data_IF_072014172153
#
_entry.id   IF_072014172153
#
_cell.length_a   1.000
_cell.length_b   1.000
_cell.length_c   1.000
_cell.angle_alpha   90.00
_cell.angle_beta   90.00
_cell.angle_gamma   90.00
#
_symmetry.space_group_name_H-M   'P 1'
#
loop_
_entity.id
_entity.type
_entity.pdbx_description
1 polymer ?
#
# COMPACT_ATOMS: atom_id res chain seq x y z
N UNK A 1 1.52 32.20 3.94
CA UNK A 1 1.84 30.75 4.32
C UNK A 1 3.16 31.33 5.40
N UNK A 2 2.89 30.75 6.20
CA UNK A 2 3.95 30.59 7.42
C UNK A 2 5.39 30.02 6.85
N UNK A 3 6.36 31.08 6.54
CA UNK A 3 7.34 30.01 6.38
C UNK A 3 8.92 29.31 6.83
N UNK A 4 8.10 29.34 8.38
CA UNK A 4 8.68 28.60 9.23
C UNK A 4 7.90 27.25 9.54
N UNK A 5 7.31 26.68 8.37
CA UNK A 5 7.00 24.54 8.73
C UNK A 5 8.09 24.02 8.78
N UNK A 6 8.37 23.57 10.11
CA UNK A 6 9.41 22.50 10.32
C UNK A 6 8.73 21.15 10.54
N UNK A 7 8.61 20.62 9.73
CA UNK A 7 8.29 19.35 9.78
C UNK A 7 8.52 18.16 10.82
N UNK A 8 9.83 18.42 11.49
CA UNK A 8 10.17 17.78 12.16
C UNK A 8 9.19 18.25 13.87
N UNK A 9 8.67 19.23 14.27
CA UNK A 9 8.37 20.23 14.93
C UNK A 9 6.75 19.56 14.95
N UNK A 10 6.01 19.34 13.64
CA UNK A 10 4.69 18.86 13.32
C UNK A 10 4.82 17.36 14.00
N UNK A 11 5.81 16.42 13.44
CA UNK A 11 6.04 15.39 12.85
C UNK A 11 7.04 14.64 14.41
N UNK A 12 6.96 14.73 16.04
CA UNK A 12 8.18 14.35 16.34
C UNK A 12 8.72 12.87 16.32
N UNK A 13 10.02 12.51 16.18
CA UNK A 13 10.51 11.52 15.95
C UNK A 13 10.64 11.08 17.38
N UNK A 14 9.70 9.14 17.41
CA UNK A 14 9.97 8.76 18.52
C UNK A 14 10.79 7.18 18.42
N UNK A 15 11.99 7.93 18.06
CA UNK A 15 12.91 6.62 17.63
C UNK A 15 13.27 6.32 19.38
N UNK A 16 13.41 7.42 19.76
CA UNK A 16 13.58 7.75 21.36
C UNK A 16 13.19 6.61 22.32
N UNK A 17 11.63 6.06 21.81
CA UNK A 17 11.13 5.17 22.80
C UNK A 17 11.07 3.93 22.70
N UNK A 18 12.60 3.83 21.70
CA UNK A 18 12.82 1.90 21.04
C UNK A 18 14.01 1.76 21.86
N UNK A 19 13.94 0.84 22.66
CA UNK A 19 15.09 0.37 23.24
C UNK A 19 16.49 -0.64 22.36
N UNK A 20 16.07 -0.54 21.49
CA UNK A 20 16.93 -1.26 20.60
C UNK A 20 16.83 -1.02 18.87
N UNK A 21 17.66 -0.90 18.30
CA UNK A 21 17.48 -0.95 16.59
C UNK A 21 16.67 -2.67 16.22
N UNK A 22 16.81 -3.44 17.15
CA UNK A 22 15.67 -4.56 17.05
C UNK A 22 14.03 -4.38 17.36
N UNK A 23 13.81 -3.45 18.23
CA UNK A 23 12.62 -3.46 17.97
C UNK A 23 12.44 -2.06 17.18
N UNK A 24 12.86 -1.43 16.89
CA UNK A 24 12.81 -0.38 15.82
C UNK A 24 12.66 -1.02 14.57
N UNK A 25 12.98 -2.15 14.41
CA UNK A 25 12.71 -3.46 12.81
C UNK A 25 12.07 -4.24 13.24
N UNK A 26 11.04 -4.57 14.46
CA UNK A 26 10.11 -5.34 15.04
C UNK A 26 9.25 -4.74 14.10
N UNK A 27 8.58 -3.57 14.93
CA UNK A 27 7.88 -2.16 14.56
C UNK A 27 7.87 -1.66 13.28
N UNK A 28 8.97 -1.76 12.60
CA UNK A 28 9.18 -1.26 11.41
C UNK A 28 8.56 -1.72 10.17
N UNK A 29 8.67 -3.52 9.88
CA UNK A 29 8.38 -4.59 9.24
C UNK A 29 6.76 -4.87 9.85
N UNK A 30 6.42 -4.82 10.63
CA UNK A 30 5.21 -4.78 11.10
C UNK A 30 4.08 -3.92 10.53
N UNK A 31 4.73 -2.65 10.95
CA UNK A 31 4.13 -1.38 10.00
C UNK A 31 3.65 -1.95 8.26
N UNK A 32 4.94 -2.36 7.92
CA UNK A 32 5.07 -2.43 6.14
C UNK A 32 4.31 -3.66 5.62
N UNK A 33 3.63 -4.50 7.14
CA UNK A 33 3.04 -5.51 7.06
C UNK A 33 1.28 -5.19 6.69
N UNK A 34 0.89 -4.07 7.67
CA UNK A 34 -0.24 -3.98 8.17
C UNK A 34 -0.35 -2.70 7.03
N UNK A 35 0.26 -2.29 6.43
CA UNK A 35 0.27 -1.52 5.26
C UNK A 35 -0.28 -2.20 3.94
N UNK A 36 0.14 -3.37 4.03
CA UNK A 36 -0.44 -4.06 2.64
C UNK A 36 -1.66 -5.03 2.88
N UNK A 37 -1.77 -4.95 4.62
CA UNK A 37 -2.97 -5.56 4.82
C UNK A 37 -4.53 -4.64 4.28
N UNK A 38 -3.90 -2.98 4.76
CA UNK A 38 -5.15 -2.02 4.35
C UNK A 38 -5.28 -1.83 3.31
N UNK A 39 -4.01 -2.44 1.85
CA UNK A 39 -4.20 -2.44 0.79
C UNK A 39 -5.00 -2.93 0.49
N UNK A 40 -5.00 -4.30 0.58
CA UNK A 40 -5.72 -5.98 0.91
C UNK A 40 -7.38 -5.15 0.43
N UNK A 41 -7.56 -4.44 1.96
CA UNK A 41 -8.90 -4.50 2.27
C UNK A 41 -9.22 -3.28 1.30
N UNK A 42 -8.59 -2.22 1.07
CA UNK A 42 -8.94 -1.12 0.37
C UNK A 42 -9.32 -1.95 -1.29
N UNK A 43 -8.73 -2.78 -1.47
CA UNK A 43 -8.71 -3.52 -3.03
C UNK A 43 -10.28 -4.21 -3.04
N UNK A 44 -10.36 -5.36 -1.89
CA UNK A 44 -11.29 -5.51 -1.90
C UNK A 44 -12.61 -4.81 -2.00
N UNK A 45 -12.84 -3.32 -1.04
CA UNK A 45 -14.04 -2.45 -1.11
C UNK A 45 -14.06 -1.97 -2.46
N UNK A 46 -13.04 -2.02 -3.08
CA UNK A 46 -12.93 -1.09 -4.47
C UNK A 46 -13.60 -2.13 -5.43
N UNK A 47 -12.79 -3.51 -5.95
CA UNK A 47 -13.51 -4.41 -6.23
C UNK A 47 -14.93 -4.51 -6.07
N UNK A 48 -15.85 -4.78 -4.69
CA UNK A 48 -17.16 -4.76 -4.67
C UNK A 48 -17.95 -3.44 -5.67
N UNK A 49 -17.70 -2.43 -5.17
CA UNK A 49 -18.22 -0.98 -5.57
C UNK A 49 -17.80 -0.94 -7.02
N UNK A 50 -17.08 -1.38 -7.60
CA UNK A 50 -16.66 -1.32 -9.52
C UNK A 50 -17.29 -2.85 -9.98
N UNK A 51 -17.87 -3.61 -9.02
CA UNK A 51 -18.74 -4.55 -9.55
C UNK A 51 -20.56 -4.18 -9.86
N UNK A 52 -20.41 -3.81 -8.30
CA UNK A 52 -22.11 -3.50 -8.16
C UNK A 52 -22.67 -2.04 -9.05
N UNK A 53 -21.76 -1.31 -9.02
CA UNK A 53 -21.65 0.19 -10.19
C UNK A 53 -22.09 -0.70 -11.96
N UNK A 54 -20.91 -1.15 -11.72
CA UNK A 54 -21.41 -2.25 -13.76
C UNK A 54 -22.51 -3.05 -13.44
N UNK A 55 -22.71 -3.48 -12.61
CA UNK A 55 -24.26 -4.20 -12.42
C UNK A 55 -25.71 -3.07 -12.70
N UNK A 56 -25.47 -1.72 -11.83
CA UNK A 56 -26.54 -1.15 -11.65
C UNK A 56 -26.54 -0.45 -13.01
N UNK A 57 -25.26 -0.18 -13.75
CA UNK A 57 -25.54 0.29 -14.93
C UNK A 57 -26.15 -0.87 -15.80
N UNK A 58 -25.57 -1.47 -15.69
CA UNK A 58 -26.24 -2.93 -16.84
C UNK A 58 -27.61 -3.00 -16.71
N UNK A 59 -28.18 -2.68 -15.52
CA UNK A 59 -29.61 -3.20 -15.38
C UNK A 59 -30.13 -1.73 -15.22
N UNK A 60 -29.84 -0.38 -15.88
CA UNK A 60 -30.21 0.77 -16.15
C UNK A 60 -30.45 1.30 -15.54
N UNK A 61 -30.50 1.04 -13.90
CA UNK A 61 -30.35 1.39 -12.81
C UNK A 61 -29.16 2.00 -12.17
N UNK A 62 -29.22 3.36 -12.92
CA UNK A 62 -27.73 4.22 -12.45
C UNK A 62 -28.05 5.00 -11.70
N UNK A 63 -27.56 5.30 -10.35
CA UNK A 63 -27.27 5.61 -9.31
C UNK A 63 -26.84 7.35 -9.78
N UNK A 64 -28.04 8.12 -9.09
CA UNK A 64 -27.58 9.64 -8.89
C UNK A 64 -26.39 10.06 -8.97
N UNK A 65 -25.76 10.76 -9.58
CA UNK A 65 -24.41 11.80 -8.98
C UNK A 65 -24.34 11.91 -7.67
N UNK A 66 -23.46 11.19 -6.92
CA UNK A 66 -22.90 11.80 -5.55
C UNK A 66 -21.39 12.24 -5.40
N UNK A 67 -21.02 13.28 -4.63
CA UNK A 67 -19.66 13.64 -4.36
C UNK A 67 -19.21 13.20 -3.51
N UNK A 68 -19.94 12.66 -2.31
CA UNK A 68 -19.35 11.40 -1.66
C UNK A 68 -18.91 10.16 -1.92
N UNK A 69 -20.08 9.29 -2.94
CA UNK A 69 -19.39 8.47 -3.13
C UNK A 69 -18.02 8.65 -4.27
N UNK A 70 -17.98 9.34 -5.14
CA UNK A 70 -17.27 9.35 -6.05
C UNK A 70 -15.55 9.99 -4.64
N UNK A 71 -15.77 10.83 -3.94
CA UNK A 71 -14.90 10.98 -3.01
C UNK A 71 -14.16 9.83 -2.72
N UNK A 72 -15.34 8.58 -2.07
CA UNK A 72 -15.11 8.04 -1.19
C UNK A 72 -14.23 6.46 -2.24
N UNK A 73 -15.04 6.64 -3.17
CA UNK A 73 -14.55 5.74 -4.40
C UNK A 73 -13.01 5.99 -4.81
N UNK A 74 -12.32 7.38 -5.15
CA UNK A 74 -11.12 7.81 -5.46
C UNK A 74 -10.38 8.01 -4.43
N UNK A 75 -11.11 7.64 -2.92
CA UNK A 75 -9.87 7.46 -2.45
C UNK A 75 -9.43 6.25 -1.50
N UNK A 76 -10.02 5.06 -2.24
CA UNK A 76 -9.61 3.71 -2.04
C UNK A 76 -8.44 3.53 -3.37
N UNK A 77 -8.55 3.86 -4.33
CA UNK A 77 -7.50 4.43 -5.01
C UNK A 77 -6.39 4.85 -4.57
N UNK A 78 -6.14 6.01 -4.06
CA UNK A 78 -5.14 6.77 -3.24
C UNK A 78 -4.46 5.72 -2.33
N UNK A 79 -5.49 5.35 -1.49
CA UNK A 79 -4.51 4.04 -0.11
C UNK A 79 -4.17 3.26 -0.97
N UNK A 80 -4.52 2.61 -2.23
CA UNK A 80 -3.84 1.69 -2.69
C UNK A 80 -2.10 1.87 -3.30
N UNK A 81 -2.67 2.94 -4.47
CA UNK A 81 -1.26 3.54 -4.82
C UNK A 81 -0.57 4.22 -3.92
N UNK A 82 -0.87 5.04 -2.80
CA UNK A 82 0.57 5.51 -1.94
C UNK A 82 0.90 4.76 -1.17
N UNK A 83 0.63 3.58 -0.45
CA UNK A 83 0.68 2.60 0.11
C UNK A 83 1.69 1.58 -0.45
N UNK A 84 1.22 1.16 -1.73
CA UNK A 84 2.35 0.41 -2.57
C UNK A 84 3.32 1.15 -2.67
N UNK A 85 3.16 2.40 -2.58
CA UNK A 85 4.40 3.20 -2.80
C UNK A 85 5.23 3.73 -1.63
N UNK A 86 4.73 3.50 -0.71
CA UNK A 86 5.50 3.74 0.40
C UNK A 86 6.09 2.01 0.73
N UNK A 87 5.80 1.09 0.56
CA UNK A 87 5.96 -0.40 0.71
C UNK A 87 7.38 -0.53 0.03
N UNK A 88 6.85 0.17 -1.69
CA UNK A 88 7.99 -0.70 -2.23
C UNK A 88 9.27 0.63 -2.90
N UNK A 89 8.89 1.56 -2.52
CA UNK A 89 9.91 2.99 -2.52
C UNK A 89 11.84 2.56 -2.48
N UNK A 90 12.44 2.67 -3.57
CA UNK A 90 13.73 2.25 -3.71
C UNK A 90 14.75 3.14 -2.42
N UNK A 91 14.45 4.12 -2.04
CA UNK A 91 15.30 4.80 -1.23
C UNK A 91 14.86 5.60 0.08
N UNK A 92 13.48 5.61 0.33
CA UNK A 92 12.97 6.15 1.68
C UNK A 92 13.32 5.07 3.01
N UNK A 93 13.22 5.65 3.86
CA UNK A 93 13.97 5.38 5.02
C UNK A 93 13.23 3.95 5.55
N UNK A 94 11.88 4.19 5.45
CA UNK A 94 10.74 3.58 6.18
C UNK A 94 10.33 2.30 4.51
N UNK A 95 11.09 2.21 3.14
CA UNK A 95 10.67 0.73 2.43
C UNK A 95 11.01 -0.38 2.92
N UNK A 96 10.20 -1.26 2.42
CA UNK A 96 11.18 -2.86 2.21
C UNK A 96 12.37 -3.24 1.81
N UNK A 97 12.81 -2.18 0.83
CA UNK A 97 14.43 -2.06 0.38
C UNK A 97 15.14 -1.86 1.97
N UNK A 98 14.28 -0.95 2.57
CA UNK A 98 15.59 -0.49 4.04
C UNK A 98 15.37 -1.55 4.99
N UNK A 99 13.92 -1.99 5.06
CA UNK A 99 13.89 -2.84 6.33
C UNK A 99 14.76 -3.98 6.05
N UNK A 100 14.98 -4.77 4.84
CA UNK A 100 15.72 -5.81 4.22
C UNK A 100 17.18 -5.41 4.44
N UNK A 101 17.67 -4.31 4.29
CA UNK A 101 18.89 -3.99 4.23
C UNK A 101 19.27 -4.12 5.36
N UNK A 102 18.73 -3.64 6.79
CA UNK A 102 18.66 -3.51 8.65
C UNK A 102 18.70 -4.70 8.63
N UNK A 103 17.76 -5.45 8.70
CA UNK A 103 17.57 -7.23 9.00
C UNK A 103 19.12 -7.92 8.44
N UNK A 104 19.55 -7.42 6.95
CA UNK A 104 20.75 -8.28 6.85
C UNK A 104 21.94 -7.52 7.69
N UNK A 105 22.17 -6.52 7.95
CA UNK A 105 23.30 -6.04 9.29
C UNK A 105 23.18 -6.68 10.66
N UNK A 106 21.77 -6.76 10.61
CA UNK A 106 21.69 -7.03 12.53
C UNK A 106 21.57 -8.81 12.54
N UNK A 107 21.21 -9.54 11.46
CA UNK A 107 21.24 -11.11 11.63
C UNK A 107 22.15 -11.32 10.38
N UNK A 108 23.66 -10.73 10.10
CA UNK A 108 24.10 -11.29 9.19
C UNK A 108 24.92 -12.65 8.76
N UNK A 109 24.64 -14.09 10.25
CA UNK A 109 25.08 -14.50 10.06
C UNK A 109 24.31 -15.98 10.02
N UNK A 110 22.47 -15.87 10.04
CA UNK A 110 21.72 -16.45 10.14
C UNK A 110 21.35 -16.43 8.43
N UNK A 111 21.59 -17.89 7.86
CA UNK A 111 21.32 -18.26 6.57
C UNK A 111 20.09 -17.92 6.05
N UNK A 112 18.92 -18.56 6.97
CA UNK A 112 17.24 -18.94 6.54
C UNK A 112 16.83 -17.27 6.56
N UNK A 113 16.78 -16.11 7.22
CA UNK A 113 17.11 -14.71 6.86
C UNK A 113 17.49 -14.20 6.04
N UNK A 114 18.76 -14.68 5.30
CA UNK A 114 19.53 -14.08 4.28
C UNK A 114 18.86 -14.51 3.04
N UNK A 115 18.21 -16.08 3.18
CA UNK A 115 17.55 -16.84 1.91
C UNK A 115 16.27 -15.85 1.88
N UNK A 116 15.38 -15.79 2.40
CA UNK A 116 14.48 -14.59 2.56
C UNK A 116 14.72 -13.41 1.78
N UNK A 117 15.74 -12.49 2.48
CA UNK A 117 15.78 -11.70 2.15
C UNK A 117 16.46 -11.09 1.06
N UNK A 118 16.84 -12.09 0.05
CA UNK A 118 17.42 -12.68 -1.52
C UNK A 118 16.49 -12.73 -2.16
N UNK A 119 14.92 -13.49 -1.79
CA UNK A 119 13.56 -13.86 -2.13
C UNK A 119 12.77 -12.47 -1.98
N UNK A 120 12.90 -11.64 -1.49
CA UNK A 120 12.05 -10.34 -1.41
C UNK A 120 12.78 -9.67 -2.21
N UNK A 121 14.05 -9.56 -2.12
CA UNK A 121 15.03 -8.34 -3.44
C UNK A 121 14.83 -9.07 -4.95
N UNK A 122 14.75 -10.35 -5.31
CA UNK A 122 14.71 -10.33 -6.26
C UNK A 122 13.35 -10.77 -7.06
N UNK A 123 12.41 -10.27 -6.20
CA UNK A 123 10.59 -10.28 -6.12
C UNK A 123 10.46 -8.88 -6.40
N UNK A 124 11.50 -7.69 -5.76
CA UNK A 124 11.28 -5.69 -5.70
C UNK A 124 12.06 -5.82 -7.44
N UNK A 125 12.83 -6.66 -7.52
CA UNK A 125 13.50 -6.10 -8.95
C UNK A 125 12.88 -6.83 -10.17
N UNK A 126 12.27 -8.12 -9.86
CA UNK A 126 11.23 -8.46 -11.50
C UNK A 126 9.74 -8.27 -11.48
N UNK A 127 9.35 -7.54 -10.03
CA UNK A 127 7.47 -7.39 -10.24
C UNK A 127 7.40 -6.77 -11.33
N UNK A 128 6.44 -6.89 -11.79
CA UNK A 128 5.71 -5.61 -12.66
C UNK A 128 4.69 -5.04 -12.27
N UNK A 129 3.69 -5.26 -11.27
CA UNK A 129 3.31 -4.78 -10.38
C UNK A 129 4.31 -3.38 -9.45
N UNK A 130 5.50 -3.70 -9.01
CA UNK A 130 6.25 -2.88 -8.45
C UNK A 130 6.84 -1.87 -9.17
N UNK A 131 7.46 -1.95 -10.46
CA UNK A 131 7.38 -1.06 -11.81
C UNK A 131 6.50 -0.69 -11.84
N UNK A 132 5.33 -0.84 -12.00
CA UNK A 132 3.78 0.14 -12.76
C UNK A 132 3.86 0.62 -11.54
N UNK A 133 4.00 0.59 -10.29
CA UNK A 133 3.12 1.46 -9.24
C UNK A 133 4.42 2.60 -8.90
N UNK A 134 5.80 2.37 -9.32
CA UNK A 134 6.51 3.63 -9.13
C UNK A 134 6.60 4.16 -10.03
N UNK A 135 6.24 3.81 -11.83
CA UNK A 135 5.95 4.98 -12.72
C UNK A 135 4.38 5.78 -12.18
N UNK A 136 3.43 5.05 -11.89
CA UNK A 136 2.18 6.07 -11.28
C UNK A 136 2.65 6.73 -9.83
N UNK A 137 3.83 6.44 -8.97
CA UNK A 137 4.41 7.54 -8.16
C UNK A 137 4.83 8.68 -8.91
N UNK A 138 5.73 8.77 -9.87
CA UNK A 138 6.33 9.57 -10.22
C UNK A 138 5.24 10.78 -11.36
N UNK A 139 4.42 10.04 -11.74
CA UNK A 139 3.52 10.32 -12.61
C UNK A 139 2.41 11.30 -11.56
N UNK A 140 1.66 10.15 -10.25
CA UNK A 140 0.79 10.80 -9.75
C UNK A 140 1.46 12.49 -8.77
N UNK A 141 2.58 12.30 -8.33
CA UNK A 141 3.47 13.52 -7.75
C UNK A 141 3.79 14.79 -8.90
N UNK A 142 4.20 14.25 -10.18
CA UNK A 142 4.57 15.35 -11.08
C UNK A 142 2.94 15.86 -11.89
N UNK A 143 2.20 15.14 -11.90
CA UNK A 143 0.35 15.86 -12.47
C UNK A 143 0.07 17.18 -11.44
N UNK A 144 0.64 17.78 -10.71
CA UNK A 144 0.44 19.01 -10.82
C UNK A 144 1.11 19.80 -11.69
N UNK A 145 1.61 19.55 -12.91
CA UNK A 145 2.71 20.17 -13.54
C UNK A 145 1.93 20.70 -14.86
N UNK A 146 1.81 21.71 -15.11
CA UNK A 146 0.79 22.21 -16.59
C UNK A 146 0.47 21.31 -17.64
N UNK A 147 1.49 20.31 -18.02
CA UNK A 147 1.04 19.15 -18.73
C UNK A 147 0.11 18.26 -18.68
N UNK A 148 0.17 18.24 -17.59
CA UNK A 148 -1.36 16.57 -17.53
C UNK A 148 -2.69 18.01 -16.90
N UNK A 149 -2.57 18.72 -16.83
CA UNK A 149 -4.06 19.32 -16.07
C UNK A 149 -4.82 19.91 -17.64
N UNK A 150 -3.86 20.20 -18.65
CA UNK A 150 -4.50 19.96 -19.96
C UNK A 150 -4.11 18.86 -21.13
N UNK A 151 -4.06 17.62 -20.96
CA UNK A 151 -4.39 16.48 -20.93
C UNK A 151 -5.95 15.87 -21.03
N UNK A 152 -6.30 15.72 -21.87
CA UNK A 152 -7.82 14.99 -21.93
C UNK A 152 -7.74 13.40 -21.26
N UNK A 153 -6.48 12.92 -20.59
CA UNK A 153 -5.89 11.81 -20.47
C UNK A 153 -5.74 12.27 -18.89
N UNK A 154 -6.57 12.94 -18.03
CA UNK A 154 -6.56 12.68 -16.64
C UNK A 154 -5.73 11.19 -16.14
N UNK A 155 -4.61 11.57 -15.68
CA UNK A 155 -4.06 10.08 -15.08
C UNK A 155 -5.33 9.67 -15.07
N UNK A 156 -6.24 8.63 -14.73
CA UNK A 156 -7.45 7.78 -14.50
C UNK A 156 -6.73 7.31 -13.19
N UNK A 157 -6.72 7.42 -12.04
CA UNK A 157 -6.38 6.93 -10.70
C UNK A 157 -6.76 5.16 -10.94
N UNK A 158 -7.83 5.25 -11.11
CA UNK A 158 -8.40 4.03 -11.27
C UNK A 158 -7.70 2.68 -12.34
N UNK A 159 -6.86 3.10 -13.39
CA UNK A 159 -6.73 2.77 -14.46
C UNK A 159 -5.19 1.85 -13.78
N UNK A 160 -4.72 2.37 -12.59
CA UNK A 160 -3.44 1.37 -12.10
C UNK A 160 -4.14 0.51 -11.70
N UNK A 161 -5.17 0.25 -10.52
CA UNK A 161 -5.75 -1.41 -10.13
C UNK A 161 -5.82 -2.08 -11.29
N UNK A 162 -6.24 -2.05 -12.54
CA UNK A 162 -6.05 -3.10 -13.31
C UNK A 162 -4.71 -3.70 -13.28
N UNK A 163 -3.59 -3.13 -13.04
CA UNK A 163 -2.04 -3.35 -12.88
C UNK A 163 -1.69 -4.02 -11.64
N UNK A 164 -2.31 -4.38 -10.68
CA UNK A 164 -2.39 -4.90 -9.47
C UNK A 164 -2.87 -5.81 -8.90
N UNK A 165 -2.33 -7.64 -9.09
CA UNK A 165 -2.70 -8.49 -9.05
C UNK A 165 -2.79 -8.77 -7.71
N UNK A 166 -3.73 -9.22 -6.98
CA UNK A 166 -3.93 -10.14 -6.22
C UNK A 166 -3.54 -10.83 -5.37
N UNK A 167 -3.12 -11.98 -6.01
CA UNK A 167 -1.99 -12.76 -5.90
C UNK A 167 -1.06 -12.44 -5.21
N UNK A 168 -0.34 -11.89 -5.97
CA UNK A 168 1.16 -11.03 -6.05
C UNK A 168 1.12 -10.31 -4.61
N UNK A 169 -0.41 -9.82 -4.22
CA UNK A 169 -0.35 -9.13 -2.94
C UNK A 169 0.01 -9.98 -1.85
N UNK A 170 -0.84 -11.30 -1.79
CA UNK A 170 -0.61 -12.44 -0.80
C UNK A 170 0.22 -12.90 -0.74
N UNK A 171 1.10 -12.64 -2.28
CA UNK A 171 2.44 -13.45 -1.87
C UNK A 171 3.76 -12.40 -1.38
N UNK A 172 3.74 -11.37 -0.88
CA UNK A 172 4.16 -10.23 -0.71
C UNK A 172 3.60 -10.71 0.65
N UNK A 173 2.37 -10.79 1.09
CA UNK A 173 2.45 -10.69 2.65
C UNK A 173 3.25 -12.20 3.67
N UNK A 174 2.91 -13.10 2.63
CA UNK A 174 3.78 -14.36 2.73
C UNK A 174 4.96 -14.16 3.03
N UNK A 175 5.17 -13.21 2.50
CA UNK A 175 6.85 -13.07 2.64
C UNK A 175 7.69 -12.11 3.49
N UNK A 176 6.59 -11.38 3.89
CA UNK A 176 6.77 -10.39 5.31
C UNK A 176 6.77 -10.83 6.30
N UNK A 177 5.57 -12.08 6.45
CA UNK A 177 5.52 -13.08 7.21
C UNK A 177 6.29 -14.09 7.76
N UNK A 178 7.01 -14.66 6.86
CA UNK A 178 8.34 -15.76 6.50
C UNK A 178 9.40 -14.84 7.24
N UNK A 179 9.73 -13.32 6.74
CA UNK A 179 10.62 -12.60 7.25
C UNK A 179 10.55 -12.39 8.84
N UNK A 180 9.13 -11.72 8.89
CA UNK A 180 8.87 -11.67 10.57
C UNK A 180 9.22 -12.16 11.36
N UNK A 181 8.31 -13.81 11.10
CA UNK A 181 8.81 -14.89 12.29
C UNK A 181 10.54 -15.27 12.12
N UNK A 182 11.01 -14.91 11.23
CA UNK A 182 12.28 -15.95 11.04
C UNK A 182 13.52 -14.55 11.86
N UNK A 183 13.33 -13.34 11.76
CA UNK A 183 13.66 -12.52 12.63
C UNK A 183 13.13 -12.21 14.32
N UNK A 184 11.86 -12.52 14.63
CA UNK A 184 11.57 -12.11 16.01
C UNK A 184 10.83 -13.48 16.91
N UNK A 185 10.41 -14.11 15.92
CA UNK A 185 10.20 -15.75 16.54
C UNK A 185 8.57 -15.67 16.89
N UNK A 186 7.76 -14.45 16.10
CA UNK A 186 6.42 -14.36 16.72
C UNK A 186 5.69 -13.93 15.43
N UNK A 187 4.66 -14.74 15.41
CA UNK A 187 3.97 -14.42 14.07
C UNK A 187 2.94 -13.14 14.49
N UNK A 188 2.87 -13.04 13.31
CA UNK A 188 1.98 -11.66 12.44
C UNK A 188 0.36 -12.53 12.13
N UNK A 189 -0.41 -11.80 12.30
CA UNK A 189 -1.72 -12.76 12.14
C UNK A 189 -2.19 -12.75 10.65
N UNK A 190 -2.87 -13.87 10.58
CA UNK A 190 -2.92 -14.91 9.32
C UNK A 190 -4.02 -14.01 8.36
N UNK A 191 -5.15 -13.61 9.18
CA UNK A 191 -6.32 -13.34 8.88
C UNK A 191 -6.91 -11.94 8.42
N UNK A 192 -7.61 -11.28 7.63
CA UNK A 192 -8.14 -9.95 7.62
C UNK A 192 -9.28 -9.78 8.01
N UNK A 193 -10.03 -9.69 9.16
CA UNK A 193 -11.81 -9.06 9.02
C UNK A 193 -12.26 -8.31 7.89
N UNK A 194 -12.46 -8.96 7.13
CA UNK A 194 -12.91 -8.05 5.94
C UNK A 194 -14.61 -7.54 6.36
N UNK A 195 -14.77 -6.48 5.57
CA UNK A 195 -16.13 -5.95 5.80
C UNK A 195 -17.01 -7.04 4.96
N UNK A 196 -18.39 -6.95 5.06
CA UNK A 196 -19.25 -7.99 4.19
C UNK A 196 -19.75 -6.96 3.15
N UNK A 197 -19.86 -7.78 1.96
CA UNK A 197 -20.48 -6.81 0.80
C UNK A 197 -21.81 -6.37 0.80
N UNK A 198 -22.70 -6.88 1.68
CA UNK A 198 -24.31 -5.87 1.61
C UNK A 198 -23.16 -4.69 2.93
N UNK A 199 -22.67 -4.49 3.84
CA UNK A 199 -22.11 -3.26 4.22
C UNK A 199 -21.46 -2.31 3.36
N UNK A 200 -20.57 -3.00 2.64
CA UNK A 200 -19.68 -2.12 1.57
C UNK A 200 -20.90 -1.51 0.55
N UNK A 201 -21.84 -2.16 -0.03
CA UNK A 201 -22.71 -1.64 -0.92
C UNK A 201 -23.37 -1.13 0.21
N UNK A 202 -24.12 -1.35 1.08
CA UNK A 202 -25.03 0.04 1.87
C UNK A 202 -23.48 1.07 1.66
N UNK A 203 -22.90 1.05 2.37
CA UNK A 203 -22.05 2.48 2.59
C UNK A 203 -21.56 3.06 1.35
N UNK A 204 -21.66 2.93 0.02
CA UNK A 204 -21.21 3.34 -1.34
C UNK A 204 -22.46 3.40 -1.68
N UNK A 205 -23.95 2.91 -2.02
CA UNK A 205 -24.89 2.89 -2.52
C UNK A 205 -26.09 3.52 -1.82
N UNK A 206 -26.27 3.95 -0.33
CA UNK A 206 -27.10 4.46 0.32
C UNK A 206 -27.57 5.93 -0.32
N UNK A 207 -29.38 6.01 -0.22
CA UNK A 207 -29.70 7.27 -0.50
C UNK A 207 -29.37 8.00 0.58
#
# INVERSE_FOLDING_TARGET
MDNNFKFERDNPNYDYEFASNNEWLDVHINLLFNELRDIQTAIYIFNIVDKEWNKRVHDKDVPEYSTVRTTLYESLVYRVVLGLNKIFADSKEYSLFKATNQVEQLFRSNKEILNTIQEIRYKLDNSVMVRVIRIYRDKFFAHLDKKSVMSYVRVDPTSVMNHIDKKELEEWLCLMRKLYLECFSKELPSESVMPSKEEVVYTFFWR
#
